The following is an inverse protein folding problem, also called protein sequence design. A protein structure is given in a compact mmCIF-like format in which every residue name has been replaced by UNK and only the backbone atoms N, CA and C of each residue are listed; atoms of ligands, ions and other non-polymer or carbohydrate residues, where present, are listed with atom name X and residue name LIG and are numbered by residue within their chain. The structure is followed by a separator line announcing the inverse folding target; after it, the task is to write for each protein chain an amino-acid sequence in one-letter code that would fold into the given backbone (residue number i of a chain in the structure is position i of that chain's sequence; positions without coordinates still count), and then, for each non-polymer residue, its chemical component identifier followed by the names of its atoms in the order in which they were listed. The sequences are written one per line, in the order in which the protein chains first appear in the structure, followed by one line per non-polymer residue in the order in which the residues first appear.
data_IF_461206355834
#
_entry.id   IF_461206355834
#
_cell.length_a   1.000
_cell.length_b   1.000
_cell.length_c   1.000
_cell.angle_alpha   90.00
_cell.angle_beta   90.00
_cell.angle_gamma   90.00
#
_symmetry.space_group_name_H-M   'P 1'
#
loop_
_entity.id
_entity.type
_entity.pdbx_description
1 polymer ?
#
# COMPACT_ATOMS: atom_id res chain seq x y z
N UNK A 1 17.27 1.82 8.38
CA UNK A 1 17.14 0.14 8.85
C UNK A 1 16.71 -0.19 8.35
N UNK A 2 17.53 -1.96 7.67
CA UNK A 2 17.57 -2.67 6.61
C UNK A 2 16.30 -3.94 6.95
N UNK A 3 15.32 -4.30 6.52
CA UNK A 3 14.20 -5.28 7.03
C UNK A 3 14.42 -6.13 5.72
N UNK A 4 15.15 -7.74 6.10
CA UNK A 4 14.87 -9.05 5.25
C UNK A 4 13.79 -9.63 5.78
N UNK A 5 12.64 -10.09 4.80
CA UNK A 5 12.01 -11.23 5.37
C UNK A 5 12.71 -12.48 5.09
N UNK A 6 12.77 -13.61 6.18
CA UNK A 6 13.15 -14.44 6.50
C UNK A 6 11.75 -15.37 5.55
N UNK A 7 11.96 -16.47 4.42
CA UNK A 7 10.88 -17.00 3.71
C UNK A 7 11.40 -18.40 4.01
N UNK A 8 11.35 -19.46 4.81
CA UNK A 8 11.00 -20.64 4.00
C UNK A 8 9.50 -20.93 5.17
N UNK A 9 8.66 -21.36 4.37
CA UNK A 9 7.75 -22.38 4.86
C UNK A 9 6.51 -21.72 5.59
N UNK A 10 6.78 -20.77 6.01
CA UNK A 10 5.57 -20.12 7.27
C UNK A 10 4.72 -19.00 6.62
N UNK A 11 3.66 -19.48 5.98
CA UNK A 11 2.66 -18.48 5.54
C UNK A 11 1.94 -17.97 6.74
N UNK A 12 2.76 -17.20 7.48
CA UNK A 12 1.50 -16.39 8.31
C UNK A 12 0.67 -15.60 8.11
N UNK A 13 -0.64 -15.08 8.66
CA UNK A 13 -1.21 -13.77 8.09
C UNK A 13 -0.03 -12.85 7.79
N UNK A 14 -1.02 -11.96 7.16
CA UNK A 14 -0.02 -10.78 6.27
C UNK A 14 0.85 -10.03 7.83
N UNK A 15 2.03 -10.11 7.57
CA UNK A 15 3.03 -9.74 8.86
C UNK A 15 2.96 -8.39 8.65
N UNK A 16 2.26 -7.75 9.72
CA UNK A 16 1.90 -6.25 10.45
C UNK A 16 3.16 -5.64 10.37
N UNK A 17 3.99 -5.25 8.92
CA UNK A 17 5.32 -4.35 9.73
C UNK A 17 4.75 -3.13 9.63
N UNK A 18 4.71 -2.61 10.50
CA UNK A 18 4.56 -1.13 10.99
C UNK A 18 5.64 0.09 10.24
N UNK A 19 4.56 0.79 9.47
CA UNK A 19 5.59 1.64 8.69
C UNK A 19 5.58 3.30 10.03
N UNK A 20 6.85 3.17 10.21
CA UNK A 20 7.13 4.41 11.28
C UNK A 20 7.50 5.75 10.14
N UNK A 21 7.26 6.78 10.57
CA UNK A 21 7.59 7.96 10.51
C UNK A 21 9.29 7.95 10.78
N UNK A 22 10.09 8.33 9.97
CA UNK A 22 11.47 8.81 10.44
C UNK A 22 11.54 10.53 11.00
N UNK A 23 10.63 11.41 10.39
CA UNK A 23 10.85 12.41 10.43
C UNK A 23 9.33 12.90 11.48
N UNK A 24 9.29 14.55 11.61
CA UNK A 24 8.11 14.79 11.57
C UNK A 24 7.45 15.21 10.56
N UNK A 25 5.74 15.48 9.98
CA UNK A 25 5.90 16.08 9.04
C UNK A 25 4.49 16.95 9.05
N UNK A 26 3.91 17.97 8.83
CA UNK A 26 2.21 18.62 9.22
C UNK A 26 1.94 18.45 7.31
N UNK A 27 0.87 17.78 7.77
CA UNK A 27 0.50 17.80 6.17
C UNK A 27 -1.19 18.54 6.05
N UNK A 28 -1.19 19.49 5.45
CA UNK A 28 -2.20 20.64 5.32
C UNK A 28 -3.97 19.92 5.27
N UNK A 29 -4.69 20.50 5.21
CA UNK A 29 -5.63 20.16 4.96
C UNK A 29 -5.89 20.03 3.13
N UNK A 30 -6.85 18.91 2.69
CA UNK A 30 -6.39 18.04 1.12
C UNK A 30 -5.65 18.39 0.21
N UNK A 31 -4.13 17.89 0.97
CA UNK A 31 -2.64 17.98 0.99
C UNK A 31 -2.09 16.69 1.26
N UNK A 32 -1.01 16.30 0.58
CA UNK A 32 -0.01 14.87 0.92
C UNK A 32 0.79 15.33 1.18
N UNK A 33 1.63 14.20 1.74
CA UNK A 33 2.75 14.17 1.88
C UNK A 33 3.56 12.69 1.90
N UNK A 34 5.03 12.62 1.22
CA UNK A 34 5.55 11.07 1.37
C UNK A 34 6.39 11.23 2.51
N UNK A 35 6.10 10.66 3.59
CA UNK A 35 6.61 10.18 4.69
C UNK A 35 7.34 9.18 4.45
N UNK A 36 8.67 9.10 4.71
CA UNK A 36 9.83 8.75 4.55
C UNK A 36 9.90 8.13 5.87
N UNK A 37 10.62 6.39 5.53
CA UNK A 37 10.68 5.78 7.14
C UNK A 37 11.94 5.38 7.42
N UNK A 38 12.53 5.62 6.49
CA UNK A 38 14.14 5.22 6.71
C UNK A 38 14.40 3.57 6.70
N UNK A 39 13.28 2.73 5.87
CA UNK A 39 13.22 1.79 6.06
C UNK A 39 13.25 0.97 4.92
N UNK A 40 14.33 0.01 4.00
CA UNK A 40 14.72 -0.68 3.13
C UNK A 40 14.16 -2.05 3.27
N UNK A 41 13.33 -2.75 2.04
CA UNK A 41 12.64 -4.10 2.58
C UNK A 41 13.13 -4.72 1.28
N UNK A 42 13.39 -5.96 1.58
CA UNK A 42 13.72 -7.29 0.13
C UNK A 42 12.30 -7.77 0.77
N UNK A 43 11.32 -7.61 -0.70
CA UNK A 43 10.24 -8.17 -0.49
C UNK A 43 10.42 -9.85 -0.66
N UNK A 44 9.88 -10.70 -0.06
CA UNK A 44 9.38 -12.36 -0.63
C UNK A 44 9.15 -12.55 -1.59
N UNK A 45 9.88 -13.53 -2.67
CA UNK A 45 9.91 -14.01 -4.29
C UNK A 45 8.50 -14.48 -4.39
N UNK A 46 7.55 -13.23 -5.76
CA UNK A 46 6.37 -14.03 -5.64
C UNK A 46 5.23 -12.97 -4.96
N UNK A 47 5.46 -12.07 -4.52
CA UNK A 47 4.81 -11.12 -3.52
C UNK A 47 5.35 -9.23 -3.81
N UNK A 48 4.18 -8.39 -3.67
CA UNK A 48 5.01 -7.29 -3.64
C UNK A 48 4.17 -6.34 -2.36
N UNK A 49 5.20 -5.83 -2.03
CA UNK A 49 4.50 -4.85 -0.34
C UNK A 49 4.02 -3.85 -0.78
N UNK A 50 2.84 -3.89 -0.41
CA UNK A 50 1.38 -3.73 -0.49
C UNK A 50 1.29 -2.92 0.68
N UNK A 51 1.60 -0.85 0.40
CA UNK A 51 1.71 -0.20 1.69
C UNK A 51 0.19 0.29 1.97
N UNK A 52 -0.52 0.00 2.82
CA UNK A 52 -2.22 -0.08 3.22
C UNK A 52 -2.04 0.92 4.11
N UNK A 53 -3.49 1.59 4.33
CA UNK A 53 -3.75 2.44 4.94
C UNK A 53 -4.35 1.64 6.66
N UNK A 54 -4.02 2.48 7.37
CA UNK A 54 -4.61 2.00 8.80
C UNK A 54 -6.25 2.26 9.26
N UNK A 55 -6.80 1.42 9.42
CA UNK A 55 -8.55 1.62 9.73
C UNK A 55 -8.79 2.89 11.01
N UNK A 56 -7.54 3.34 11.65
CA UNK A 56 -7.91 4.00 12.85
C UNK A 56 -7.90 5.33 12.46
N UNK A 57 -6.87 5.65 11.63
CA UNK A 57 -6.57 7.36 10.71
C UNK A 57 -7.02 7.66 10.03
N UNK A 58 -7.87 6.09 9.03
CA UNK A 58 -8.73 7.05 8.01
C UNK A 58 -9.95 7.29 9.04
N UNK A 59 -10.93 6.53 9.82
CA UNK A 59 -11.65 6.61 10.59
C UNK A 59 -11.65 8.01 11.78
N UNK A 60 -10.78 8.20 12.03
CA UNK A 60 -10.63 8.92 13.06
C UNK A 60 -9.94 10.74 12.21
N UNK A 61 -9.24 10.45 11.14
CA UNK A 61 -8.65 11.52 10.91
C UNK A 61 -8.84 12.02 9.34
N UNK A 62 -9.35 11.34 8.86
CA UNK A 62 -9.86 11.19 7.24
C UNK A 62 -8.23 11.11 6.75
N UNK A 63 -7.42 9.84 6.72
CA UNK A 63 -6.14 9.79 6.25
C UNK A 63 -6.16 8.61 5.60
N UNK A 64 -5.47 9.00 4.17
CA UNK A 64 -5.66 7.27 3.31
C UNK A 64 -4.24 7.67 2.93
N UNK A 65 -3.44 5.99 2.07
CA UNK A 65 -2.63 6.03 1.46
C UNK A 65 -2.73 5.63 0.01
N UNK A 66 -1.58 6.83 -0.78
CA UNK A 66 -1.30 6.51 -1.89
C UNK A 66 -0.77 5.61 -2.33
N UNK A 67 -0.51 5.45 -3.55
CA UNK A 67 0.62 4.61 -4.49
C UNK A 67 0.64 2.97 -4.27
N UNK A 68 1.32 3.14 -3.19
CA UNK A 68 1.22 1.99 -2.16
C UNK A 68 2.33 0.97 -2.88
N UNK A 69 2.90 0.77 -3.94
CA UNK A 69 3.05 -0.72 -4.58
C UNK A 69 4.45 -0.58 -4.46
N UNK A 70 5.28 -1.54 -3.19
CA UNK A 70 6.77 -1.44 -3.58
C UNK A 70 7.39 -3.19 -3.88
N UNK A 71 7.90 -2.47 -5.19
CA UNK A 71 8.13 -3.63 -6.22
C UNK A 71 9.41 -4.91 -5.45
N UNK A 72 9.41 -5.83 -5.87
CA UNK A 72 10.32 -7.29 -5.28
C UNK A 72 11.64 -6.88 -5.55
N UNK A 73 12.25 -6.02 -6.50
CA UNK A 73 13.25 -5.48 -6.86
C UNK A 73 13.97 -4.09 -6.31
N UNK A 74 12.68 -3.55 -5.34
CA UNK A 74 13.23 -1.94 -4.95
C UNK A 74 13.73 -2.17 -3.76
N UNK A 75 14.87 -1.30 -3.54
CA UNK A 75 15.82 -1.19 -2.35
C UNK A 75 16.39 -0.02 -2.11
N UNK A 76 15.12 0.67 -2.43
CA UNK A 76 15.27 2.28 -1.68
C UNK A 76 14.45 2.54 -0.58
N UNK A 77 14.54 3.86 -0.47
CA UNK A 77 13.63 4.32 0.92
C UNK A 77 12.31 4.26 0.99
N UNK A 78 11.56 3.10 1.21
CA UNK A 78 10.17 3.04 1.57
C UNK A 78 9.45 4.19 2.07
N UNK A 79 8.60 4.95 0.80
CA UNK A 79 7.96 5.90 0.79
C UNK A 79 6.35 5.90 1.48
N UNK A 80 5.50 6.14 2.51
CA UNK A 80 4.50 6.04 3.04
C UNK A 80 3.32 7.49 2.34
N UNK A 81 3.11 7.68 1.17
CA UNK A 81 2.16 8.44 0.07
C UNK A 81 0.89 8.85 1.44
N UNK A 82 1.28 9.42 2.21
CA UNK A 82 -0.46 10.19 2.78
C UNK A 82 -1.11 11.18 2.38
N UNK A 83 -2.25 11.19 2.22
CA UNK A 83 -3.18 12.16 1.63
C UNK A 83 -4.53 12.16 2.90
N UNK A 84 -4.53 13.92 3.29
CA UNK A 84 -4.77 14.15 4.33
C UNK A 84 -6.27 14.61 3.33
N UNK A 85 -7.38 14.21 3.20
CA UNK A 85 -8.86 14.61 2.96
C UNK A 85 -9.57 15.14 4.19
N UNK A 86 -9.20 15.35 5.33
CA UNK A 86 -9.67 16.13 6.55
C UNK A 86 -9.48 18.03 6.12
N UNK A 87 -10.58 18.64 7.01
CA UNK A 87 -10.35 20.01 7.20
C UNK A 87 -9.12 20.54 8.18
N UNK A 88 -8.47 19.76 8.61
CA UNK A 88 -7.95 19.59 9.98
C UNK A 88 -6.55 19.26 9.51
N UNK A 89 -5.18 20.42 10.09
CA UNK A 89 -3.89 19.63 9.92
C UNK A 89 -3.45 18.32 10.35
N UNK A 90 -3.24 16.94 9.65
CA UNK A 90 -2.60 16.16 10.85
C UNK A 90 -1.12 16.48 10.67
N UNK A 91 -0.62 15.89 11.86
CA UNK A 91 0.86 15.92 12.08
C UNK A 91 0.86 14.71 12.68
N UNK A 92 2.02 14.42 11.66
CA UNK A 92 2.69 13.16 11.93
C UNK A 92 3.96 13.20 12.80
N UNK A 93 4.08 13.16 14.26
CA UNK A 93 5.25 12.56 14.64
C UNK A 93 6.66 11.90 14.30
N UNK A 94 7.99 11.49 14.24
CA UNK A 94 8.87 10.60 14.09
C UNK A 94 8.54 9.39 15.30
N UNK A 95 8.20 8.25 14.78
CA UNK A 95 8.15 7.06 15.45
C UNK A 95 6.56 6.56 15.11
N UNK A 96 5.55 7.73 14.78
CA UNK A 96 4.08 7.54 14.70
C UNK A 96 3.93 6.24 13.72
N UNK A 97 2.75 5.07 13.77
CA UNK A 97 2.60 3.97 13.01
C UNK A 97 1.88 4.61 11.61
N UNK A 98 2.37 5.14 11.06
CA UNK A 98 1.42 5.78 9.97
C UNK A 98 0.78 5.02 8.71
N UNK A 99 1.64 3.94 8.89
CA UNK A 99 0.65 2.57 7.42
C UNK A 99 1.09 1.36 7.66
N UNK A 100 0.82 0.35 7.30
CA UNK A 100 0.99 -1.09 7.53
C UNK A 100 1.55 -1.69 6.07
N UNK A 101 2.63 -2.33 6.23
CA UNK A 101 3.18 -3.29 4.67
C UNK A 101 2.61 -4.85 4.81
N UNK A 102 1.85 -4.96 3.90
CA UNK A 102 1.38 -6.25 3.42
C UNK A 102 1.64 -7.24 2.47
N UNK A 103 2.13 -8.07 2.23
CA UNK A 103 3.22 -8.64 1.95
C UNK A 103 1.72 -9.45 0.74
N UNK A 104 1.63 -8.71 -0.56
CA UNK A 104 0.57 -9.44 -1.01
C UNK A 104 0.90 -10.41 -2.14
N UNK A 105 1.03 -12.03 -2.62
CA UNK A 105 1.06 -12.82 -3.66
C UNK A 105 0.40 -12.55 -5.14
N UNK A 106 1.62 -12.54 -5.78
CA UNK A 106 1.53 -12.08 -7.32
C UNK A 106 1.77 -13.13 -8.24
N UNK A 107 1.35 -13.01 -9.40
CA UNK A 107 2.19 -13.99 -10.44
C UNK A 107 2.96 -13.10 -11.83
N UNK A 108 3.89 -13.42 -12.05
CA UNK A 108 4.29 -12.82 -13.23
C UNK A 108 4.08 -13.46 -14.29
N UNK A 109 2.81 -13.23 -15.45
CA UNK A 109 2.33 -14.01 -16.43
C UNK A 109 3.29 -13.15 -17.79
N UNK A 110 3.37 -14.03 -18.37
CA UNK A 110 3.62 -13.75 -19.93
C UNK A 110 2.62 -12.99 -20.78
N UNK A 111 2.65 -12.01 -21.05
CA UNK A 111 1.40 -11.13 -22.08
C UNK A 111 1.33 -11.17 -23.52
N UNK A 112 0.08 -11.87 -23.65
CA UNK A 112 -0.40 -12.42 -25.13
C UNK A 112 -1.28 -11.69 -25.83
N UNK A 113 -0.81 -11.07 -26.92
CA UNK A 113 -1.43 -10.22 -27.85
C UNK A 113 -2.73 -11.32 -28.89
N UNK A 114 -3.88 -10.78 -28.72
CA UNK A 114 -5.16 -11.75 -29.03
C UNK A 114 -6.19 -10.83 -30.09
N UNK A 115 -6.32 -11.45 -31.13
CA UNK A 115 -7.40 -10.30 -31.91
C UNK A 115 -9.19 -10.58 -31.04
N UNK A 116 -9.21 -11.13 -30.33
CA UNK A 116 -10.50 -11.62 -29.37
C UNK A 116 -10.19 -11.86 -28.27
N UNK A 117 -10.83 -11.80 -27.55
CA UNK A 117 -10.95 -12.65 -25.74
C UNK A 117 -12.13 -13.62 -25.76
N UNK A 118 -12.10 -14.37 -25.00
CA UNK A 118 -13.28 -15.22 -24.61
C UNK A 118 -14.34 -14.64 -24.61
N UNK A 119 -15.79 -14.64 -24.30
CA UNK A 119 -16.86 -14.56 -24.15
C UNK A 119 -16.97 -15.11 -22.26
N UNK A 120 -17.50 -13.99 -21.49
CA UNK A 120 -17.88 -14.40 -19.96
C UNK A 120 -19.26 -14.35 -20.10
N UNK A 121 -20.25 -14.59 -18.71
CA UNK A 121 -21.29 -14.12 -18.16
C UNK A 121 -21.09 -12.12 -17.88
N UNK A 122 -20.47 -11.64 -17.47
CA UNK A 122 -20.02 -10.61 -17.05
C UNK A 122 -20.04 -9.99 -18.44
N UNK A 123 -19.48 -10.34 -19.55
CA UNK A 123 -18.76 -9.53 -21.13
C UNK A 123 -18.21 -8.08 -20.35
N UNK A 124 -18.87 -7.00 -21.03
CA UNK A 124 -18.26 -5.58 -20.85
C UNK A 124 -18.90 -4.46 -19.71
N UNK A 125 -19.64 -5.31 -18.74
CA UNK A 125 -20.24 -4.74 -17.41
C UNK A 125 -19.53 -4.66 -16.16
N UNK A 126 -19.86 -3.30 -16.03
CA UNK A 126 -18.38 -2.78 -14.84
C UNK A 126 -19.50 -1.33 -14.35
N UNK A 127 -18.58 -0.53 -13.36
CA UNK A 127 -19.31 0.68 -12.97
C UNK A 127 -20.72 0.05 -12.20
N UNK A 128 -20.65 -0.59 -11.32
CA UNK A 128 -22.08 -0.67 -10.65
C UNK A 128 -23.20 -1.82 -11.32
N UNK A 129 -22.99 -2.25 -12.52
CA UNK A 129 -23.99 -2.80 -13.14
C UNK A 129 -24.41 -3.72 -12.98
N UNK A 130 -24.46 -4.55 -11.52
CA UNK A 130 -25.06 -5.15 -10.51
C UNK A 130 -26.05 -4.46 -9.93
N UNK A 131 -25.89 -3.20 -9.75
CA UNK A 131 -27.26 -2.03 -9.17
C UNK A 131 -26.72 -2.25 -7.47
N UNK A 132 -27.50 -1.38 -6.84
CA UNK A 132 -27.51 -0.20 -5.79
C UNK A 132 -28.69 -1.12 -5.33
N UNK A 133 -29.31 -2.23 -4.30
CA UNK A 133 -30.68 -2.06 -3.80
C UNK A 133 -30.32 -1.03 -2.28
#
# INVERSE_FOLDING_TARGET
FLIRFLSENDCKPPVDVFSNSAYNYSIGPMDKAIVKTDIQIAVPSGCYGRVAPRSGLAAKHFIDVGAGVVDEDYRGNVGVVLFNFSKETFEVKKGDRVAQLVCERICYPDLQELNTLDETERGAGGFGSTGSN
#
